data_IF_679935133613
#
_entry.id   IF_679935133613
#
_cell.length_a   1.000
_cell.length_b   1.000
_cell.length_c   1.000
_cell.angle_alpha   90.00
_cell.angle_beta   90.00
_cell.angle_gamma   90.00
#
_symmetry.space_group_name_H-M   'P 1'
#
loop_
_entity.id
_entity.type
_entity.pdbx_description
1 polymer ?
#
# COMPACT_ATOMS: atom_id res chain seq x y z
N UNK A 1 -68.39 37.00 -62.88
CA UNK A 1 -68.70 36.38 -61.56
C UNK A 1 -67.63 35.90 -61.70
N UNK A 2 -66.29 36.11 -60.74
CA UNK A 2 -64.85 35.52 -60.24
C UNK A 2 -64.93 36.15 -59.23
N UNK A 3 -64.70 34.49 -58.39
CA UNK A 3 -64.18 35.07 -56.70
C UNK A 3 -63.07 34.69 -56.49
N UNK A 4 -61.99 35.50 -56.22
CA UNK A 4 -60.43 35.22 -55.82
C UNK A 4 -60.41 34.71 -54.37
N UNK A 5 -60.41 34.06 -54.24
CA UNK A 5 -59.89 33.52 -52.75
C UNK A 5 -57.80 33.55 -52.35
N UNK A 6 -58.06 34.81 -51.57
CA UNK A 6 -56.71 34.89 -50.81
C UNK A 6 -56.27 33.85 -49.83
N UNK A 7 -55.76 32.93 -49.95
CA UNK A 7 -54.89 31.82 -49.45
C UNK A 7 -53.41 32.70 -48.63
N UNK A 8 -54.01 32.73 -47.02
CA UNK A 8 -53.09 33.65 -46.33
C UNK A 8 -51.99 32.47 -45.81
N UNK A 9 -50.77 32.14 -46.36
CA UNK A 9 -49.86 31.07 -45.83
C UNK A 9 -48.93 31.56 -44.30
N UNK A 10 -49.57 31.22 -43.47
CA UNK A 10 -48.80 31.39 -42.03
C UNK A 10 -47.65 30.67 -41.76
N UNK A 11 -46.18 31.30 -41.87
CA UNK A 11 -44.60 30.41 -41.85
C UNK A 11 -44.55 30.74 -40.32
N UNK A 12 -44.35 29.45 -39.88
CA UNK A 12 -44.31 29.06 -38.29
C UNK A 12 -42.51 29.41 -38.09
N UNK A 13 -42.47 30.43 -37.27
CA UNK A 13 -41.02 30.61 -36.51
C UNK A 13 -40.47 29.89 -36.26
N UNK A 14 -39.41 29.38 -36.47
CA UNK A 14 -38.67 28.62 -35.91
C UNK A 14 -38.21 29.45 -34.69
N UNK A 15 -38.01 28.64 -33.35
CA UNK A 15 -37.73 29.33 -32.00
C UNK A 15 -36.62 28.14 -31.90
N UNK A 16 -35.46 29.06 -31.85
CA UNK A 16 -34.38 28.20 -31.28
C UNK A 16 -33.95 28.04 -29.91
N UNK A 17 -34.07 26.68 -30.19
CA UNK A 17 -33.75 26.01 -29.24
C UNK A 17 -32.28 25.73 -29.22
N UNK A 18 -31.50 26.23 -28.72
CA UNK A 18 -29.90 26.73 -28.96
C UNK A 18 -29.32 26.60 -27.67
N UNK A 19 -29.61 26.63 -26.21
CA UNK A 19 -29.38 26.54 -25.21
C UNK A 19 -29.84 25.32 -23.60
N UNK A 20 -29.69 24.52 -24.06
CA UNK A 20 -29.75 23.45 -23.09
C UNK A 20 -28.79 22.25 -23.51
N UNK A 21 -27.97 22.18 -23.57
CA UNK A 21 -26.67 21.03 -23.47
C UNK A 21 -25.45 21.54 -23.32
N UNK A 22 -24.84 22.34 -22.77
CA UNK A 22 -23.41 22.51 -22.06
C UNK A 22 -22.92 22.70 -21.23
N UNK A 23 -23.01 21.58 -19.75
CA UNK A 23 -22.80 21.81 -18.62
C UNK A 23 -22.73 19.86 -18.32
N UNK A 24 -22.40 19.45 -17.63
CA UNK A 24 -21.23 19.68 -17.54
C UNK A 24 -20.28 18.29 -17.25
N UNK A 25 -19.03 18.05 -18.42
CA UNK A 25 -18.25 17.48 -18.29
C UNK A 25 -17.08 17.75 -17.61
N UNK A 26 -17.04 18.83 -16.76
CA UNK A 26 -15.31 19.32 -15.96
C UNK A 26 -15.62 18.62 -14.61
N UNK A 27 -16.77 18.19 -14.34
CA UNK A 27 -17.20 18.01 -12.64
C UNK A 27 -17.09 15.88 -12.63
N UNK A 28 -16.94 15.62 -13.86
CA UNK A 28 -16.52 13.92 -13.62
C UNK A 28 -15.41 13.94 -13.83
N UNK A 29 -14.23 14.93 -14.09
CA UNK A 29 -12.82 14.45 -13.79
C UNK A 29 -12.51 14.14 -12.53
N UNK A 30 -13.21 15.08 -11.54
CA UNK A 30 -12.02 14.85 -10.23
C UNK A 30 -12.48 13.88 -9.12
N UNK A 31 -13.66 12.97 -9.66
CA UNK A 31 -13.74 12.05 -8.66
C UNK A 31 -12.77 10.75 -8.70
N UNK A 32 -11.78 10.94 -9.57
CA UNK A 32 -10.93 9.58 -10.28
C UNK A 32 -9.71 9.99 -9.52
N UNK A 33 -9.28 10.60 -9.21
CA UNK A 33 -8.27 11.24 -8.14
C UNK A 33 -7.98 10.92 -6.71
N UNK A 34 -8.51 9.37 -6.26
CA UNK A 34 -8.63 8.89 -4.78
C UNK A 34 -7.03 8.59 -4.89
N UNK A 35 -6.34 9.29 -3.70
CA UNK A 35 -4.89 9.46 -3.65
C UNK A 35 -4.33 7.67 -3.65
N UNK A 36 -3.57 7.30 -4.37
CA UNK A 36 -2.87 5.60 -3.92
C UNK A 36 -1.90 5.65 -3.08
N UNK A 37 -2.01 6.51 -2.01
CA UNK A 37 -1.43 6.53 -0.06
C UNK A 37 -2.15 5.42 0.54
N UNK A 38 -3.78 5.66 0.20
CA UNK A 38 -5.29 4.59 0.83
C UNK A 38 -4.78 3.32 0.78
N UNK A 39 -4.57 3.00 -0.73
CA UNK A 39 -4.68 1.55 -1.14
C UNK A 39 -3.24 0.94 -0.34
N UNK A 40 -1.78 1.52 -0.40
CA UNK A 40 -0.99 0.92 0.97
C UNK A 40 -0.98 0.48 1.72
N UNK A 41 -2.06 1.31 2.96
CA UNK A 41 -2.72 1.12 4.40
C UNK A 41 -3.58 0.20 3.98
N UNK A 42 -3.87 0.15 3.20
CA UNK A 42 -5.22 -1.41 3.12
C UNK A 42 -4.78 -2.39 2.74
N UNK A 43 -4.01 -2.32 1.82
CA UNK A 43 -3.32 -3.89 1.90
C UNK A 43 -2.04 -4.25 2.69
N UNK A 44 -1.54 -3.34 3.79
CA UNK A 44 -0.88 -3.99 5.09
C UNK A 44 -1.94 -4.63 6.08
N UNK A 45 -3.07 -3.90 5.87
CA UNK A 45 -3.77 -4.09 7.21
C UNK A 45 -5.04 -5.15 6.63
N UNK A 46 -5.42 -5.83 5.18
CA UNK A 46 -6.39 -6.57 5.30
C UNK A 46 -6.22 -7.91 4.88
N UNK A 47 -5.06 -8.18 5.35
CA UNK A 47 -4.12 -9.38 5.16
C UNK A 47 -4.04 -9.92 6.37
N UNK A 48 -5.33 -10.78 6.76
CA UNK A 48 -5.26 -11.86 7.79
C UNK A 48 -3.86 -12.91 8.25
N UNK A 49 -3.11 -12.08 8.71
CA UNK A 49 -1.45 -13.14 8.74
C UNK A 49 -2.00 -14.64 9.12
N UNK A 50 -1.15 -15.35 7.96
CA UNK A 50 -1.05 -16.97 8.03
C UNK A 50 -0.62 -17.43 9.61
N UNK A 51 -1.55 -17.96 9.99
CA UNK A 51 -1.26 -18.40 11.50
C UNK A 51 0.08 -19.13 11.49
N UNK A 52 1.14 -19.57 10.44
CA UNK A 52 2.14 -20.41 10.41
C UNK A 52 3.21 -19.79 10.55
N UNK A 53 2.78 -18.34 9.83
CA UNK A 53 4.03 -17.51 9.48
C UNK A 53 4.25 -16.63 10.31
N UNK A 54 3.14 -16.51 11.61
CA UNK A 54 3.19 -15.32 12.95
C UNK A 54 3.73 -16.42 14.00
N UNK A 55 3.25 -17.53 14.13
CA UNK A 55 4.00 -18.59 15.01
C UNK A 55 5.30 -19.01 14.92
N UNK A 56 5.78 -18.69 13.68
CA UNK A 56 7.09 -19.09 13.17
C UNK A 56 8.18 -17.99 13.50
N UNK A 57 7.45 -16.63 12.47
CA UNK A 57 8.36 -15.70 12.67
C UNK A 57 8.54 -14.67 13.99
N UNK A 58 7.64 -14.75 14.51
CA UNK A 58 7.52 -13.99 15.86
C UNK A 58 8.10 -14.18 17.06
N UNK A 59 8.31 -14.77 17.58
CA UNK A 59 9.36 -15.75 18.69
C UNK A 59 10.64 -14.69 18.65
N UNK A 60 11.24 -14.03 17.24
CA UNK A 60 12.30 -13.08 17.58
C UNK A 60 11.98 -11.55 16.98
N UNK A 61 11.32 -11.25 16.36
CA UNK A 61 10.98 -10.03 15.79
C UNK A 61 9.63 -10.13 15.79
N UNK A 62 8.73 -8.73 15.79
CA UNK A 62 7.31 -9.17 14.83
C UNK A 62 6.82 -9.75 13.75
N UNK A 63 6.15 -10.44 13.37
CA UNK A 63 6.00 -10.64 11.82
C UNK A 63 5.27 -9.57 10.80
N UNK A 64 6.43 -9.42 10.03
CA UNK A 64 6.46 -8.22 9.24
C UNK A 64 5.09 -8.52 8.49
N UNK A 65 4.25 -7.60 7.99
CA UNK A 65 3.08 -6.89 6.73
C UNK A 65 3.90 -7.86 5.47
N UNK A 66 3.26 -8.56 4.83
CA UNK A 66 3.88 -9.27 3.52
C UNK A 66 4.07 -8.22 2.67
N UNK A 67 3.07 -7.55 2.84
CA UNK A 67 3.06 -6.15 1.63
C UNK A 67 4.39 -5.46 1.72
N UNK A 68 5.14 -5.69 2.24
CA UNK A 68 6.39 -4.47 2.55
C UNK A 68 7.95 -4.44 1.64
N UNK A 69 7.79 -5.65 1.21
CA UNK A 69 8.76 -6.45 0.20
C UNK A 69 7.88 -6.89 -0.98
N UNK A 70 8.48 -7.15 -1.95
CA UNK A 70 8.09 -7.79 -3.09
C UNK A 70 8.14 -9.38 -3.04
N UNK A 71 7.89 -9.87 -3.79
CA UNK A 71 7.57 -11.28 -3.59
C UNK A 71 9.17 -11.66 -4.03
N UNK A 72 9.83 -11.79 -4.79
CA UNK A 72 11.29 -11.81 -5.10
C UNK A 72 12.03 -11.87 -3.98
N UNK A 73 12.08 -10.96 -2.82
CA UNK A 73 12.14 -10.45 -1.68
C UNK A 73 12.16 -11.54 -0.91
N UNK A 74 11.11 -11.99 -0.31
CA UNK A 74 10.26 -13.56 -0.04
C UNK A 74 10.45 -14.26 -0.47
N UNK A 75 10.93 -15.13 -1.67
CA UNK A 75 11.38 -16.20 -2.31
C UNK A 75 13.06 -16.53 -1.59
N UNK A 76 13.46 -15.44 -1.51
CA UNK A 76 15.12 -15.65 -1.62
C UNK A 76 15.19 -15.82 -0.03
N UNK A 77 14.76 -14.72 1.14
CA UNK A 77 14.67 -14.78 2.41
C UNK A 77 14.49 -16.56 3.10
N UNK A 78 12.87 -16.62 2.05
CA UNK A 78 12.73 -18.15 2.26
C UNK A 78 13.56 -19.25 1.80
N UNK A 79 14.21 -19.22 1.11
CA UNK A 79 15.41 -19.96 0.49
C UNK A 79 16.75 -20.09 1.63
N UNK A 80 17.06 -19.09 2.07
CA UNK A 80 18.49 -18.59 2.85
C UNK A 80 17.79 -18.65 4.68
N UNK A 81 16.91 -19.30 5.06
CA UNK A 81 16.68 -19.10 6.74
C UNK A 81 17.78 -20.01 7.37
N UNK A 82 18.49 -20.45 6.91
CA UNK A 82 19.56 -21.24 7.64
C UNK A 82 20.85 -19.90 8.04
N UNK A 83 20.79 -18.76 7.16
CA UNK A 83 21.36 -17.52 6.92
C UNK A 83 20.62 -16.63 7.67
N UNK A 84 19.23 -16.55 8.11
CA UNK A 84 18.75 -14.84 8.41
C UNK A 84 19.34 -13.95 8.93
N UNK A 85 19.86 -13.29 8.46
CA UNK A 85 20.97 -12.27 8.57
C UNK A 85 22.05 -12.63 10.22
N UNK A 86 22.10 -13.71 9.71
CA UNK A 86 23.47 -14.43 11.41
C UNK A 86 22.59 -15.24 12.08
N UNK A 87 21.44 -15.08 11.94
CA UNK A 87 20.83 -16.81 12.59
C UNK A 87 20.43 -17.47 11.87
N UNK A 88 20.11 -18.81 11.99
CA UNK A 88 19.49 -19.66 11.96
C UNK A 88 18.10 -19.91 12.07
N UNK A 89 17.21 -19.56 11.27
CA UNK A 89 15.69 -19.44 11.30
C UNK A 89 15.30 -20.69 10.80
N UNK A 90 16.00 -21.91 10.16
CA UNK A 90 15.29 -23.18 9.91
C UNK A 90 14.22 -23.87 9.61
N UNK A 91 13.23 -23.90 9.14
CA UNK A 91 12.33 -24.67 9.16
C UNK A 91 11.71 -25.91 8.56
N UNK A 92 11.06 -26.77 9.15
CA UNK A 92 10.36 -28.07 8.27
C UNK A 92 10.54 -27.32 7.03
N UNK A 93 10.98 -28.82 6.11
CA UNK A 93 10.10 -28.05 4.52
C UNK A 93 8.52 -27.83 3.97
N UNK A 94 7.98 -28.83 4.54
CA UNK A 94 6.38 -28.30 4.38
C UNK A 94 6.04 -27.27 4.97
N UNK A 95 6.81 -26.50 5.91
CA UNK A 95 6.28 -25.34 6.78
C UNK A 95 7.05 -23.99 5.95
N UNK A 96 8.42 -24.18 4.92
CA UNK A 96 8.94 -23.36 4.36
C UNK A 96 7.71 -23.14 3.36
N UNK A 97 7.77 -24.12 2.30
CA UNK A 97 6.20 -24.61 1.52
C UNK A 97 5.64 -23.62 1.89
N UNK A 98 4.69 -23.98 2.63
CA UNK A 98 3.40 -23.24 3.17
C UNK A 98 3.54 -21.60 3.48
N UNK A 99 4.68 -21.40 4.46
CA UNK A 99 4.48 -19.72 4.25
C UNK A 99 5.19 -19.09 2.90
N UNK A 100 6.25 -19.83 2.52
CA UNK A 100 6.92 -19.26 0.92
C UNK A 100 4.96 -18.96 0.05
N UNK A 101 4.19 -19.88 -0.05
CA UNK A 101 3.65 -19.79 -0.99
C UNK A 101 2.00 -18.37 -0.90
N UNK A 102 2.64 -18.40 1.16
CA UNK A 102 1.40 -17.56 1.14
C UNK A 102 1.90 -16.11 1.57
N UNK A 103 3.28 -15.61 1.78
CA UNK A 103 4.37 -14.73 1.71
C UNK A 103 3.93 -13.93 0.19
N UNK A 104 4.66 -14.92 -0.39
CA UNK A 104 4.69 -14.25 -1.94
C UNK A 104 3.19 -13.67 -2.94
N UNK A 105 2.07 -14.52 -2.23
CA UNK A 105 0.52 -14.52 -2.83
C UNK A 105 0.19 -12.77 -2.27
N UNK A 106 0.79 -12.19 -0.93
CA UNK A 106 0.86 -11.13 -0.08
C UNK A 106 1.50 -10.36 -0.44
N UNK A 107 2.69 -10.53 -1.34
CA UNK A 107 3.56 -9.39 -1.25
C UNK A 107 3.33 -8.09 -1.96
N UNK A 108 4.78 -6.91 -1.70
CA UNK A 108 3.98 -5.86 -2.34
C UNK A 108 4.26 -5.91 -3.64
N UNK A 109 3.00 -4.90 -4.42
CA UNK A 109 3.05 -4.80 -5.70
C UNK A 109 3.25 -3.49 -6.08
N UNK A 110 3.17 -2.68 -5.57
CA UNK A 110 2.96 -0.98 -5.24
C UNK A 110 4.00 -0.71 -5.77
N UNK A 111 4.45 0.28 -6.83
CA UNK A 111 5.56 1.18 -7.20
C UNK A 111 6.55 1.53 -6.07
N UNK A 112 6.35 1.46 -4.68
CA UNK A 112 7.25 2.05 -3.71
C UNK A 112 7.95 0.53 -3.34
N UNK A 113 7.29 -0.89 -3.01
CA UNK A 113 7.87 -2.22 -2.75
C UNK A 113 8.22 -2.71 -3.67
N UNK A 114 8.08 -2.32 -5.06
CA UNK A 114 8.21 -3.17 -6.58
C UNK A 114 9.87 -3.82 -6.48
N UNK A 115 10.43 -2.54 -5.97
CA UNK A 115 12.15 -2.65 -6.32
C UNK A 115 12.64 -3.80 -4.84
N UNK A 116 13.20 -4.52 -4.91
CA UNK A 116 14.02 -5.29 -3.49
C UNK A 116 15.03 -4.37 -3.32
N UNK A 117 14.84 -3.71 -1.59
CA UNK A 117 15.87 -3.75 -1.38
C UNK A 117 16.98 -3.99 -1.47
N UNK A 118 18.28 -3.79 -0.63
CA UNK A 118 19.54 -4.04 -0.32
C UNK A 118 19.01 -5.10 0.49
N UNK A 119 19.88 -6.15 0.53
CA UNK A 119 19.67 -7.44 1.26
C UNK A 119 18.81 -7.86 1.61
N UNK A 120 17.45 -7.25 0.68
CA UNK A 120 15.83 -7.71 1.45
C UNK A 120 15.41 -7.65 2.56
N UNK A 121 16.44 -6.27 2.90
CA UNK A 121 16.24 -5.57 4.39
C UNK A 121 14.82 -4.23 4.17
N UNK A 122 13.85 -4.48 4.82
CA UNK A 122 12.71 -3.23 4.49
C UNK A 122 13.24 -2.05 5.34
N UNK A 123 14.15 -1.95 5.74
CA UNK A 123 14.61 -0.77 6.99
C UNK A 123 16.08 -0.19 5.43
N UNK A 124 16.16 -0.55 4.78
CA UNK A 124 17.30 -0.34 3.70
C UNK A 124 16.27 0.06 2.27
N UNK A 125 15.03 -0.02 2.39
CA UNK A 125 13.93 0.18 1.28
C UNK A 125 14.39 1.59 1.16
N UNK A 126 13.67 2.53 -0.26
CA UNK A 126 13.84 3.74 -0.10
C UNK A 126 12.84 4.57 0.26
N UNK A 127 11.91 3.53 0.45
CA UNK A 127 10.51 3.86 1.20
C UNK A 127 10.86 4.66 2.41
N UNK A 128 11.35 3.09 3.20
CA UNK A 128 11.65 3.22 4.77
C UNK A 128 12.47 4.11 4.94
N UNK A 129 13.75 4.84 4.24
CA UNK A 129 14.61 5.72 4.98
C UNK A 129 14.25 7.33 4.03
N UNK A 130 13.06 7.36 3.45
CA UNK A 130 12.62 8.41 3.46
C UNK A 130 11.50 8.90 4.43
N UNK A 131 10.34 8.00 5.09
CA UNK A 131 9.64 8.22 6.13
C UNK A 131 10.30 8.32 7.18
N UNK A 132 11.77 8.10 7.19
CA UNK A 132 12.11 8.15 8.88
C UNK A 132 13.81 9.04 8.50
N UNK A 133 13.90 9.51 7.21
CA UNK A 133 14.96 10.13 7.38
C UNK A 133 15.28 11.63 8.40
N UNK A 134 13.94 12.08 9.08
CA UNK A 134 14.06 13.39 10.30
C UNK A 134 14.13 12.26 11.46
N UNK A 135 14.47 10.85 11.64
CA UNK A 135 15.01 10.49 12.97
C UNK A 135 16.84 10.49 13.22
N UNK A 136 17.09 10.75 14.00
CA UNK A 136 18.29 11.66 14.30
C UNK A 136 19.29 9.84 14.65
N UNK A 137 20.69 10.08 14.12
CA UNK A 137 21.23 8.69 13.91
C UNK A 137 21.50 7.87 15.89
N UNK A 138 21.37 8.88 16.82
CA UNK A 138 21.51 8.64 18.28
C UNK A 138 20.22 8.32 18.77
N UNK A 139 19.38 8.70 18.01
CA UNK A 139 17.70 7.90 18.38
C UNK A 139 17.87 5.92 17.70
N UNK A 140 18.47 5.73 17.10
CA UNK A 140 18.18 4.51 16.75
C UNK A 140 19.35 3.59 17.58
N UNK A 141 19.93 4.24 18.25
CA UNK A 141 20.78 3.57 19.59
C UNK A 141 20.33 3.40 20.80
N UNK A 142 19.41 4.30 20.84
CA UNK A 142 18.32 3.96 22.14
C UNK A 142 18.30 2.29 23.02
N UNK A 143 18.78 2.22 23.65
CA UNK A 143 18.62 0.41 24.71
C UNK A 143 17.10 0.33 24.35
N UNK A 144 15.68 1.33 24.39
CA UNK A 144 14.47 1.59 24.28
C UNK A 144 14.17 1.02 23.15
N UNK A 145 14.60 1.22 22.03
CA UNK A 145 14.62 0.69 20.11
C UNK A 145 15.53 -0.15 19.64
N UNK A 146 16.97 -0.42 20.41
CA UNK A 146 17.53 -1.34 20.27
C UNK A 146 18.26 -1.44 18.58
N UNK A 147 17.21 -1.07 17.75
CA UNK A 147 17.22 -1.71 16.56
C UNK A 147 16.30 -0.94 15.62
N UNK A 148 16.53 -0.34 13.86
CA UNK A 148 15.68 -0.20 13.33
C UNK A 148 14.91 -0.95 12.67
N UNK A 149 14.90 -2.01 12.89
CA UNK A 149 14.28 -3.25 12.69
C UNK A 149 12.83 -3.75 13.54
N UNK A 150 13.04 -2.89 14.97
CA UNK A 150 12.04 -2.85 15.92
C UNK A 150 10.94 -1.80 15.82
N UNK A 151 10.37 -2.47 14.98
CA UNK A 151 9.09 -1.54 14.34
C UNK A 151 8.24 -1.20 15.49
N UNK A 152 7.92 -2.22 16.50
CA UNK A 152 6.83 -1.72 18.00
C UNK A 152 7.41 -0.76 18.77
N UNK A 153 9.04 -0.76 18.76
CA UNK A 153 9.15 0.80 19.37
C UNK A 153 8.54 1.93 19.21
N UNK A 154 8.12 1.85 18.81
CA UNK A 154 8.24 3.23 17.79
C UNK A 154 6.26 3.50 17.29
N UNK A 155 5.96 2.41 16.94
CA UNK A 155 4.47 2.01 16.25
C UNK A 155 3.96 0.57 17.13
N UNK A 156 3.38 1.30 17.92
CA UNK A 156 3.03 0.51 19.07
C UNK A 156 1.77 -0.63 18.49
N UNK A 157 1.36 -0.42 17.77
CA UNK A 157 0.30 -1.18 16.87
C UNK A 157 1.01 -2.27 15.22
N UNK A 158 2.29 -2.02 15.63
CA UNK A 158 2.85 -2.44 14.06
C UNK A 158 2.44 -3.95 13.74
N UNK A 159 2.25 -4.87 14.90
CA UNK A 159 2.02 -6.51 14.92
C UNK A 159 0.47 -6.36 14.02
N UNK A 160 -0.42 -5.14 14.21
CA UNK A 160 -1.42 -5.30 13.54
C UNK A 160 -1.30 -4.36 12.55
N UNK A 161 -0.32 -4.44 11.44
CA UNK A 161 -0.14 -3.37 10.21
C UNK A 161 -0.39 -1.92 10.40
N UNK A 162 -0.74 -1.33 11.82
CA UNK A 162 -0.69 0.33 11.83
C UNK A 162 0.51 1.04 12.10
N UNK A 163 0.98 1.38 10.88
CA UNK A 163 1.89 2.43 11.11
C UNK A 163 1.83 4.04 10.55
N UNK A 164 0.38 4.26 10.95
CA UNK A 164 -0.01 5.47 11.01
C UNK A 164 1.64 6.66 11.99
N UNK A 165 0.83 7.54 11.23
CA UNK A 165 1.98 8.74 11.28
C UNK A 165 1.62 9.43 12.70
N UNK A 166 0.53 9.91 12.95
CA UNK A 166 -0.08 10.32 14.30
C UNK A 166 0.03 9.45 15.33
N UNK A 167 0.61 8.06 15.12
CA UNK A 167 0.30 7.43 16.47
C UNK A 167 1.70 7.07 17.26
N UNK A 168 2.47 7.65 16.11
CA UNK A 168 3.91 7.27 16.21
C UNK A 168 4.45 8.06 17.91
N UNK A 169 5.07 6.90 18.50
CA UNK A 169 5.63 7.32 20.10
C UNK A 169 7.18 6.93 19.81
N UNK A 170 7.94 7.88 19.69
CA UNK A 170 9.80 8.20 20.20
C UNK A 170 9.62 7.55 21.41
N UNK A 171 9.86 6.81 22.22
CA UNK A 171 10.81 6.61 23.61
C UNK A 171 11.94 7.08 23.94
N UNK A 172 12.14 7.60 24.88
CA UNK A 172 13.40 8.55 25.81
C UNK A 172 14.29 7.42 25.64
#
# INVERSE_FOLDING_TARGET
MTHATLTTTLTPTRTSWIYAARLPAALLALACALPAAWADSRQMRESSMLPAYKQECAGCHMAYPPAMLPASSWSRMMKGLDQHYGTDASLDPAMVRQISVWLEAHAGTYKRVREAPPQDRITQSAWFERKHRDIEPAVWKRASIGSRANCMACHTRADQGAFDADRVRIPR
#
